data_IF_742719184956
#
_entry.id   IF_742719184956
#
_cell.length_a   1.000
_cell.length_b   1.000
_cell.length_c   1.000
_cell.angle_alpha   90.00
_cell.angle_beta   90.00
_cell.angle_gamma   90.00
#
_symmetry.space_group_name_H-M   'P 1'
#
loop_
_entity.id
_entity.type
_entity.pdbx_description
1 polymer ?
#
# COMPACT_ATOMS: atom_id res chain seq x y z
N UNK A 1 -50.34 49.56 -54.72
CA UNK A 1 -49.69 50.05 -53.15
C UNK A 1 -50.09 48.51 -52.51
N UNK A 2 -50.09 47.53 -52.80
CA UNK A 2 -51.06 46.61 -51.51
C UNK A 2 -49.67 45.41 -51.12
N UNK A 3 -49.11 45.28 -52.45
CA UNK A 3 -48.10 44.13 -52.45
C UNK A 3 -46.94 44.54 -51.56
N UNK A 4 -46.30 45.63 -51.34
CA UNK A 4 -45.09 45.64 -50.55
C UNK A 4 -45.73 45.23 -49.01
N UNK A 5 -46.67 45.38 -48.51
CA UNK A 5 -47.56 45.19 -46.74
C UNK A 5 -47.07 43.55 -47.02
N UNK A 6 -47.61 42.86 -47.77
CA UNK A 6 -47.82 41.46 -47.77
C UNK A 6 -46.00 40.77 -47.83
N UNK A 7 -44.76 41.29 -48.17
CA UNK A 7 -43.83 40.70 -47.93
C UNK A 7 -42.83 41.27 -46.83
N UNK A 8 -43.57 42.21 -46.67
CA UNK A 8 -43.25 42.41 -44.68
C UNK A 8 -43.60 42.09 -43.63
N UNK A 9 -44.93 41.77 -44.06
CA UNK A 9 -45.52 40.51 -42.92
C UNK A 9 -44.84 39.45 -43.13
N UNK A 10 -44.83 38.79 -44.31
CA UNK A 10 -43.99 37.44 -44.24
C UNK A 10 -42.35 37.24 -44.36
N UNK A 11 -41.55 38.35 -44.22
CA UNK A 11 -40.59 38.40 -43.40
C UNK A 11 -40.43 39.01 -41.86
N UNK A 12 -41.52 39.73 -41.23
CA UNK A 12 -41.81 39.38 -39.78
C UNK A 12 -41.87 38.36 -39.43
N UNK A 13 -42.96 37.33 -39.70
CA UNK A 13 -43.38 36.09 -39.51
C UNK A 13 -41.87 35.09 -40.01
N UNK A 14 -40.95 34.74 -40.47
CA UNK A 14 -40.20 34.25 -40.93
C UNK A 14 -38.83 34.65 -39.64
N UNK A 15 -38.96 35.85 -39.64
CA UNK A 15 -37.92 36.43 -38.47
C UNK A 15 -38.14 35.78 -37.06
N UNK A 16 -39.43 35.94 -36.51
CA UNK A 16 -40.16 35.55 -35.41
C UNK A 16 -39.99 33.88 -35.17
N UNK A 17 -40.23 33.17 -36.47
CA UNK A 17 -40.20 31.73 -36.37
C UNK A 17 -38.89 31.13 -36.14
N UNK A 18 -37.41 31.89 -36.40
CA UNK A 18 -36.13 31.30 -36.47
C UNK A 18 -35.51 31.58 -34.62
N UNK A 19 -36.29 32.97 -34.20
CA UNK A 19 -36.21 33.10 -33.02
C UNK A 19 -37.21 31.99 -31.58
N UNK A 20 -37.59 31.79 -32.24
CA UNK A 20 -38.39 30.52 -31.70
C UNK A 20 -38.27 29.01 -31.99
N UNK A 21 -37.18 29.13 -32.29
CA UNK A 21 -36.35 27.67 -32.05
C UNK A 21 -36.42 27.18 -30.80
N UNK A 22 -37.22 26.25 -30.26
CA UNK A 22 -36.70 25.91 -28.93
C UNK A 22 -35.19 25.38 -28.87
N UNK A 23 -34.64 25.64 -27.71
CA UNK A 23 -32.89 25.55 -27.68
C UNK A 23 -32.81 24.71 -26.95
N UNK A 24 -33.14 22.86 -27.60
CA UNK A 24 -33.11 21.45 -26.62
C UNK A 24 -31.73 21.38 -26.78
N UNK A 25 -30.87 21.88 -27.62
CA UNK A 25 -29.38 21.38 -27.42
C UNK A 25 -28.82 22.31 -26.34
N UNK A 26 -29.31 23.20 -26.12
CA UNK A 26 -28.58 23.98 -24.49
C UNK A 26 -29.23 23.17 -23.74
N UNK A 27 -30.92 23.26 -23.31
CA UNK A 27 -31.05 22.25 -22.26
C UNK A 27 -30.41 20.50 -22.26
N UNK A 28 -30.49 19.86 -23.21
CA UNK A 28 -29.83 18.56 -23.27
C UNK A 28 -28.43 18.90 -22.88
N UNK A 29 -27.50 20.13 -23.23
CA UNK A 29 -26.22 20.33 -22.66
C UNK A 29 -25.65 20.18 -21.52
N UNK A 30 -27.05 21.05 -20.87
CA UNK A 30 -27.09 21.29 -19.36
C UNK A 30 -27.06 19.96 -18.47
N UNK A 31 -28.36 19.29 -19.12
CA UNK A 31 -28.30 18.10 -18.49
C UNK A 31 -26.91 17.24 -18.67
N UNK A 32 -26.49 16.96 -19.57
CA UNK A 32 -25.32 15.97 -19.55
C UNK A 32 -24.38 16.94 -18.78
N UNK A 33 -24.14 18.08 -18.65
CA UNK A 33 -22.96 18.44 -17.97
C UNK A 33 -23.64 18.83 -16.42
N UNK A 34 -24.66 18.92 -16.20
CA UNK A 34 -25.07 18.46 -14.84
C UNK A 34 -25.08 16.99 -14.03
N UNK A 35 -25.38 15.57 -15.10
CA UNK A 35 -24.85 14.68 -14.72
C UNK A 35 -23.76 14.22 -14.57
N UNK A 36 -22.40 15.30 -15.35
CA UNK A 36 -21.00 14.99 -15.19
C UNK A 36 -20.68 15.34 -13.53
N UNK A 37 -21.12 16.63 -13.56
CA UNK A 37 -20.73 17.15 -12.18
C UNK A 37 -21.10 16.51 -10.67
N UNK A 38 -22.29 15.67 -11.07
CA UNK A 38 -22.88 14.73 -10.11
C UNK A 38 -22.06 13.90 -10.20
N UNK A 39 -21.81 13.20 -11.35
CA UNK A 39 -20.64 11.95 -11.22
C UNK A 39 -19.56 12.01 -10.67
N UNK A 40 -18.81 13.47 -11.17
CA UNK A 40 -17.82 13.67 -10.43
C UNK A 40 -17.20 13.79 -9.35
N UNK A 41 -18.64 14.41 -8.43
CA UNK A 41 -18.82 14.76 -7.47
C UNK A 41 -18.98 13.50 -6.54
N UNK A 42 -19.59 12.16 -7.13
CA UNK A 42 -19.99 11.28 -5.94
C UNK A 42 -18.73 10.36 -5.91
N UNK A 43 -17.71 10.18 -6.97
CA UNK A 43 -16.57 9.54 -7.31
C UNK A 43 -15.78 10.37 -5.93
N UNK A 44 -15.63 12.15 -6.27
CA UNK A 44 -14.99 12.34 -5.06
C UNK A 44 -15.50 12.30 -3.75
N UNK A 45 -16.51 12.51 -3.27
CA UNK A 45 -17.15 11.34 -1.57
C UNK A 45 -16.41 10.41 -1.66
N UNK A 46 -16.88 9.37 -2.56
CA UNK A 46 -16.43 7.83 -2.60
C UNK A 46 -14.88 7.61 -2.25
N UNK A 47 -14.23 8.54 -2.94
CA UNK A 47 -12.56 8.66 -2.80
C UNK A 47 -12.49 9.29 -1.32
N UNK A 48 -12.90 10.44 -0.88
CA UNK A 48 -12.67 10.85 0.66
C UNK A 48 -12.96 10.16 1.55
N UNK A 49 -13.87 9.09 1.51
CA UNK A 49 -14.65 8.66 2.18
C UNK A 49 -13.81 7.22 2.40
N UNK A 50 -13.14 6.68 1.28
CA UNK A 50 -12.22 5.75 1.33
C UNK A 50 -11.13 6.44 1.60
N UNK A 51 -10.63 7.25 1.84
CA UNK A 51 -9.20 7.62 2.68
C UNK A 51 -9.44 8.28 4.04
N UNK A 52 -10.67 8.49 4.64
CA UNK A 52 -10.95 9.03 5.51
C UNK A 52 -11.20 7.33 6.43
N UNK A 53 -11.74 6.49 5.60
CA UNK A 53 -11.68 4.84 6.44
C UNK A 53 -10.29 4.11 6.59
N UNK A 54 -9.88 4.67 5.46
CA UNK A 54 -8.14 4.29 5.55
C UNK A 54 -7.14 4.46 5.99
N UNK A 55 -7.44 6.11 6.45
CA UNK A 55 -6.69 6.75 7.58
C UNK A 55 -7.27 6.47 9.05
N UNK A 56 -8.62 6.11 9.10
CA UNK A 56 -9.18 5.80 10.36
C UNK A 56 -8.24 4.03 10.88
N UNK A 57 -8.67 3.21 9.57
CA UNK A 57 -7.80 1.92 10.16
C UNK A 57 -6.67 2.15 10.11
N UNK A 58 -5.60 3.04 9.93
CA UNK A 58 -4.37 3.19 9.95
C UNK A 58 -4.68 4.36 11.30
N UNK A 59 -5.19 4.58 12.06
CA UNK A 59 -4.91 5.56 13.38
C UNK A 59 -5.24 4.37 14.27
N UNK A 60 -6.41 3.63 13.69
CA UNK A 60 -6.84 2.40 15.15
C UNK A 60 -5.03 1.76 15.70
N UNK A 61 -4.91 1.26 14.17
CA UNK A 61 -3.72 0.10 14.35
C UNK A 61 -2.21 0.90 14.82
N UNK A 62 -2.26 2.13 14.26
CA UNK A 62 -1.04 2.72 15.02
C UNK A 62 -0.92 3.02 16.66
N UNK A 63 -2.02 3.35 17.40
CA UNK A 63 -2.40 3.29 18.50
C UNK A 63 -1.75 1.58 19.48
N UNK A 64 -1.99 1.10 18.71
CA UNK A 64 -1.98 -0.27 19.17
C UNK A 64 -0.26 -0.66 18.85
N UNK A 65 0.40 -0.14 18.02
CA UNK A 65 2.03 -0.66 17.54
C UNK A 65 2.76 -0.77 18.49
N UNK A 66 3.88 -1.78 18.41
CA UNK A 66 5.23 -1.61 19.51
C UNK A 66 5.66 -0.72 18.72
N UNK A 67 6.31 0.14 19.39
CA UNK A 67 7.45 0.82 19.27
C UNK A 67 8.24 0.18 18.04
N UNK A 68 8.54 0.76 16.93
CA UNK A 68 9.60 0.38 16.03
C UNK A 68 11.08 0.45 16.67
N UNK A 69 11.64 1.47 17.58
CA UNK A 69 12.67 1.34 17.86
C UNK A 69 12.93 0.11 18.57
N UNK A 70 12.30 -0.66 19.24
CA UNK A 70 12.26 -2.03 19.68
C UNK A 70 13.23 -2.93 18.79
N UNK A 71 13.60 -2.67 17.54
CA UNK A 71 13.77 -3.67 16.86
C UNK A 71 15.48 -3.66 17.09
N UNK A 72 15.81 -1.97 17.37
CA UNK A 72 17.78 -2.07 17.76
C UNK A 72 17.67 -2.96 18.80
N UNK A 73 16.74 -2.85 19.91
CA UNK A 73 17.36 -3.36 21.25
C UNK A 73 16.99 -4.95 21.21
N UNK A 74 15.95 -5.63 20.91
CA UNK A 74 16.07 -7.12 20.43
C UNK A 74 16.82 -7.48 19.40
N UNK A 75 17.65 -6.77 18.66
CA UNK A 75 18.57 -7.48 17.90
C UNK A 75 19.97 -7.72 18.66
N UNK A 76 20.34 -6.78 19.64
CA UNK A 76 21.39 -6.80 20.52
C UNK A 76 21.34 -8.07 21.56
N UNK A 77 20.23 -8.20 21.34
CA UNK A 77 19.96 -9.46 23.19
C UNK A 77 20.37 -11.00 22.08
N UNK A 78 20.65 -11.35 21.29
CA UNK A 78 19.95 -12.57 20.19
C UNK A 78 21.04 -13.07 19.61
N UNK A 79 21.87 -13.49 20.69
CA UNK A 79 23.24 -15.05 20.52
C UNK A 79 22.83 -16.15 20.92
N UNK A 80 23.63 -16.95 20.42
CA UNK A 80 23.79 -18.63 21.30
C UNK A 80 25.07 -17.92 21.77
N UNK A 81 24.56 -18.36 23.16
CA UNK A 81 25.43 -18.57 24.30
C UNK A 81 26.61 -19.89 24.17
N UNK A 82 27.51 -19.36 24.43
CA UNK A 82 28.70 -20.46 23.89
C UNK A 82 29.61 -20.52 25.07
N UNK A 83 29.99 -22.01 25.62
CA UNK A 83 31.01 -22.03 27.04
C UNK A 83 31.90 -22.80 26.42
N UNK A 84 32.91 -21.86 27.03
CA UNK A 84 34.49 -21.74 26.32
C UNK A 84 35.18 -22.98 27.46
N UNK A 85 36.41 -23.51 27.19
CA UNK A 85 37.03 -24.06 28.32
C UNK A 85 37.76 -22.96 29.04
N UNK A 86 38.75 -23.08 30.07
CA UNK A 86 38.98 -22.55 31.39
C UNK A 86 40.30 -21.36 30.55
N UNK A 87 40.91 -22.24 29.31
CA UNK A 87 41.62 -21.34 28.11
C UNK A 87 41.08 -20.30 27.76
N UNK A 88 39.52 -20.53 27.69
CA UNK A 88 38.61 -19.11 26.45
C UNK A 88 38.68 -19.49 25.09
N UNK A 89 39.85 -20.30 24.63
CA UNK A 89 40.10 -20.20 23.00
C UNK A 89 38.85 -21.84 22.41
N UNK A 90 38.98 -22.69 22.95
CA UNK A 90 37.77 -23.58 22.87
C UNK A 90 36.44 -23.72 23.28
N UNK A 91 35.58 -23.96 22.38
CA UNK A 91 34.01 -23.98 22.47
C UNK A 91 33.53 -25.32 23.43
N UNK A 92 33.43 -25.31 23.71
CA UNK A 92 32.88 -26.78 24.80
C UNK A 92 31.26 -27.10 24.69
N UNK A 93 30.58 -26.20 24.64
CA UNK A 93 29.06 -26.06 24.17
C UNK A 93 28.43 -25.31 23.82
N UNK A 94 27.79 -25.16 23.05
CA UNK A 94 26.33 -23.95 22.53
C UNK A 94 25.15 -24.09 23.09
N UNK A 95 24.80 -23.16 23.96
CA UNK A 95 23.24 -22.76 24.13
C UNK A 95 22.47 -22.14 23.60
N UNK A 96 21.80 -22.54 22.86
CA UNK A 96 20.84 -22.03 21.85
C UNK A 96 18.98 -22.00 22.17
N UNK A 97 18.08 -21.05 22.41
CA UNK A 97 16.73 -20.84 22.50
C UNK A 97 15.74 -21.29 22.04
N UNK A 98 15.56 -22.79 22.04
CA UNK A 98 14.30 -24.02 21.21
C UNK A 98 13.52 -23.22 20.21
N UNK A 99 13.28 -21.71 20.71
CA UNK A 99 12.16 -21.36 19.93
C UNK A 99 13.03 -20.11 18.90
N UNK A 100 14.16 -19.68 19.20
CA UNK A 100 15.06 -18.65 18.76
C UNK A 100 16.03 -19.22 17.67
N UNK A 101 16.33 -20.56 17.80
CA UNK A 101 17.23 -21.75 16.83
C UNK A 101 18.77 -20.88 17.30
N UNK A 102 19.37 -21.50 16.45
CA UNK A 102 21.20 -21.24 16.76
C UNK A 102 21.14 -19.94 15.78
N UNK A 103 22.37 -19.23 16.46
CA UNK A 103 22.24 -17.89 15.80
C UNK A 103 23.68 -17.38 16.16
N UNK A 104 24.57 -17.15 15.13
CA UNK A 104 25.82 -15.95 15.12
C UNK A 104 25.15 -15.10 14.42
N UNK A 105 25.54 -13.84 15.29
CA UNK A 105 26.00 -12.37 14.66
C UNK A 105 27.04 -12.35 13.71
N UNK A 106 26.77 -11.53 12.76
CA UNK A 106 27.71 -11.47 11.55
C UNK A 106 27.54 -9.99 11.29
N UNK A 107 28.60 -8.98 11.29
CA UNK A 107 28.31 -8.34 10.57
C UNK A 107 27.97 -7.52 8.93
N UNK A 108 27.50 -7.11 8.03
CA UNK A 108 27.00 -7.01 6.90
C UNK A 108 28.23 -7.21 5.92
N UNK A 109 29.09 -6.73 5.97
CA UNK A 109 30.40 -6.76 4.98
C UNK A 109 31.11 -8.26 5.67
N UNK A 110 30.95 -8.90 6.76
CA UNK A 110 31.07 -10.52 6.58
C UNK A 110 30.76 -11.27 5.79
N UNK A 111 29.45 -10.30 4.86
CA UNK A 111 28.49 -11.72 4.22
C UNK A 111 29.05 -11.51 2.54
N UNK A 112 29.49 -12.67 1.94
CA UNK A 112 29.47 -12.18 0.49
C UNK A 112 28.42 -11.62 -0.54
N UNK A 113 29.05 -10.44 -1.15
CA UNK A 113 28.34 -9.47 -2.09
C UNK A 113 26.77 -10.54 -2.05
N UNK A 114 27.50 -11.36 -3.26
CA UNK A 114 27.00 -12.48 -3.83
C UNK A 114 25.48 -13.05 -2.93
N UNK A 115 25.96 -13.32 -1.92
CA UNK A 115 24.41 -13.98 -1.34
C UNK A 115 23.39 -12.62 -0.81
N UNK A 116 24.10 -11.33 -0.67
CA UNK A 116 22.97 -10.24 -0.41
C UNK A 116 22.52 -10.27 -1.36
N UNK A 117 23.05 -9.96 -2.71
CA UNK A 117 22.24 -9.55 -4.09
C UNK A 117 21.35 -10.91 -4.09
N UNK A 118 21.73 -11.93 -3.86
CA UNK A 118 20.90 -13.06 -3.98
C UNK A 118 19.51 -13.25 -3.40
N UNK A 119 19.94 -13.39 -2.34
CA UNK A 119 18.45 -12.91 -1.58
C UNK A 119 17.49 -11.65 -1.62
N UNK A 120 18.15 -10.16 -2.08
CA UNK A 120 17.31 -8.83 -2.33
C UNK A 120 17.16 -9.69 -3.54
N UNK A 121 17.20 -10.11 -5.17
CA UNK A 121 16.99 -10.40 -5.62
C UNK A 121 15.54 -11.27 -5.88
N UNK A 122 15.99 -12.32 -5.15
CA UNK A 122 14.84 -13.08 -4.76
C UNK A 122 13.53 -12.93 -4.04
N UNK A 123 14.00 -11.67 -2.47
CA UNK A 123 13.04 -11.63 -1.99
C UNK A 123 12.04 -10.22 -2.11
N UNK A 124 13.08 -9.63 -2.35
CA UNK A 124 12.85 -7.88 -2.22
C UNK A 124 13.23 -7.17 -3.42
N UNK A 125 13.18 -7.74 -4.89
CA UNK A 125 14.34 -6.65 -5.69
C UNK A 125 14.21 -5.46 -5.98
N UNK A 126 13.24 -4.78 -4.99
CA UNK A 126 13.57 -3.27 -4.86
C UNK A 126 14.15 -2.73 -3.51
N UNK A 127 14.81 -3.77 -3.02
CA UNK A 127 14.88 -3.08 -1.50
C UNK A 127 15.56 -1.89 -0.97
N UNK A 128 16.67 -1.56 -1.52
CA UNK A 128 17.46 -0.66 -1.37
C UNK A 128 16.52 0.65 -1.98
N UNK A 129 15.49 0.92 -2.31
CA UNK A 129 14.78 1.87 -3.39
C UNK A 129 13.30 1.94 -2.53
N UNK A 130 13.47 0.63 -2.24
CA UNK A 130 11.49 0.99 -1.80
C UNK A 130 11.43 1.23 -0.35
N UNK A 131 9.65 1.97 -0.33
CA UNK A 131 9.62 2.74 1.27
C UNK A 131 8.84 1.36 2.34
N UNK A 132 10.20 0.62 2.49
CA UNK A 132 9.42 -0.40 3.47
C UNK A 132 9.05 -1.45 3.12
N UNK A 133 8.29 -1.41 2.13
CA UNK A 133 7.38 -2.73 1.06
C UNK A 133 7.56 -2.41 -0.42
N UNK A 134 7.33 -3.51 -1.15
CA UNK A 134 7.30 -3.56 -2.95
C UNK A 134 5.91 -3.60 -2.69
N UNK A 135 5.65 -2.45 -3.64
CA UNK A 135 3.80 -1.79 -4.04
C UNK A 135 4.03 -2.37 -5.52
N UNK A 136 5.10 -2.61 -6.45
CA UNK A 136 4.51 -3.60 -7.17
C UNK A 136 4.17 -4.97 -6.82
N UNK A 137 4.75 -5.64 -5.77
CA UNK A 137 4.56 -6.77 -5.11
C UNK A 137 3.31 -7.04 -4.89
N UNK A 138 2.70 -6.10 -3.84
CA UNK A 138 1.33 -5.98 -3.47
C UNK A 138 -0.06 -5.69 -4.37
N UNK A 139 0.39 -5.19 -6.05
CA UNK A 139 -0.33 -4.90 -6.72
C UNK A 139 -0.32 -5.96 -7.78
N UNK A 140 0.27 -7.12 -7.55
CA UNK A 140 0.31 -7.83 -8.02
C UNK A 140 -0.10 -9.61 -7.36
N UNK A 141 -0.32 -9.27 -5.89
CA UNK A 141 -0.43 -9.98 -5.26
C UNK A 141 -2.16 -9.75 -5.11
N UNK A 142 -2.53 -8.57 -5.39
CA UNK A 142 -4.04 -7.64 -5.04
C UNK A 142 -4.66 -8.29 -6.24
N UNK A 143 -4.11 -8.12 -7.54
CA UNK A 143 -4.66 -8.92 -9.28
C UNK A 143 -5.02 -10.01 -9.11
N UNK A 144 -3.82 -10.95 -8.49
CA UNK A 144 -3.84 -12.75 -8.37
C UNK A 144 -4.77 -12.89 -7.59
N UNK A 145 -4.88 -12.81 -6.28
CA UNK A 145 -6.15 -12.96 -5.52
C UNK A 145 -7.43 -12.69 -6.05
N UNK A 146 -7.68 -11.17 -6.38
CA UNK A 146 -8.97 -11.41 -7.31
C UNK A 146 -9.50 -12.14 -8.05
N UNK A 147 -8.30 -12.88 -9.11
CA UNK A 147 -8.43 -13.72 -10.37
C UNK A 147 -8.41 -15.05 -9.49
N UNK A 148 -8.79 -15.22 -8.15
CA UNK A 148 -8.66 -16.53 -7.35
C UNK A 148 -7.41 -17.37 -7.72
N UNK A 149 -6.29 -16.75 -8.14
CA UNK A 149 -4.77 -17.63 -8.19
C UNK A 149 -4.19 -17.44 -6.54
N UNK A 150 -2.89 -18.63 -6.45
CA UNK A 150 -2.37 -18.64 -5.96
C UNK A 150 -1.94 -17.27 -5.00
N UNK A 151 -2.26 -17.17 -3.27
CA UNK A 151 -1.78 -16.61 -2.41
C UNK A 151 -0.03 -16.32 -2.62
N UNK A 152 0.28 -15.22 -3.92
CA UNK A 152 1.95 -15.03 -3.83
C UNK A 152 2.51 -14.34 -3.08
N UNK A 153 3.84 -14.84 -2.09
CA UNK A 153 4.36 -14.21 -1.77
C UNK A 153 4.68 -12.69 -1.49
N UNK A 154 4.73 -11.75 -1.20
CA UNK A 154 5.27 -10.31 -1.90
C UNK A 154 5.73 -9.39 -0.79
N UNK A 155 6.36 -10.30 0.42
CA UNK A 155 6.79 -9.39 1.66
C UNK A 155 8.12 -9.12 1.26
N UNK A 156 8.31 -7.62 1.75
CA UNK A 156 9.60 -7.11 1.69
C UNK A 156 10.38 -7.49 2.49
N UNK A 157 11.51 -7.70 2.89
CA UNK A 157 12.73 -8.22 3.76
C UNK A 157 11.71 -6.97 5.15
N UNK A 158 12.02 -5.64 4.68
CA UNK A 158 11.60 -5.06 6.39
C UNK A 158 10.39 -5.90 6.74
N UNK A 159 9.42 -5.87 5.84
CA UNK A 159 8.13 -6.24 6.60
C UNK A 159 8.46 -7.76 6.98
N UNK A 160 9.11 -8.82 6.52
CA UNK A 160 10.04 -9.55 7.37
C UNK A 160 10.79 -9.82 8.43
N UNK A 161 11.17 -8.69 8.89
CA UNK A 161 12.15 -8.30 10.04
C UNK A 161 10.81 -7.96 10.70
N UNK A 162 10.10 -7.05 10.41
CA UNK A 162 9.23 -6.65 11.38
C UNK A 162 8.28 -8.15 12.04
N UNK A 163 7.43 -8.56 10.83
CA UNK A 163 6.81 -9.81 11.44
C UNK A 163 7.68 -10.75 12.54
N UNK A 164 8.92 -10.93 11.88
CA UNK A 164 9.92 -11.70 13.41
C UNK A 164 10.54 -11.11 14.11
N UNK A 165 10.35 -9.91 14.91
CA UNK A 165 10.66 -9.42 15.70
C UNK A 165 9.49 -8.44 16.61
N UNK A 166 8.60 -7.90 15.90
CA UNK A 166 7.37 -6.77 16.57
C UNK A 166 6.56 -7.82 16.38
N UNK A 167 5.99 -8.53 15.63
CA UNK A 167 4.83 -9.06 15.87
C UNK A 167 4.77 -10.21 17.13
N UNK A 168 3.54 -10.57 18.16
CA UNK A 168 3.86 -11.79 18.48
C UNK A 168 3.77 -13.41 17.79
N UNK A 169 4.35 -13.88 18.21
CA UNK A 169 4.76 -15.25 17.82
C UNK A 169 2.92 -16.36 17.52
N UNK A 170 2.06 -16.17 18.40
CA UNK A 170 0.80 -16.87 18.02
C UNK A 170 0.04 -15.87 16.80
N UNK A 171 0.60 -14.47 16.68
CA UNK A 171 0.21 -13.73 15.52
C UNK A 171 1.07 -14.02 13.93
N UNK A 172 2.09 -14.57 14.19
CA UNK A 172 2.92 -14.45 12.88
C UNK A 172 2.61 -15.76 12.20
N UNK A 173 1.89 -17.19 13.09
CA UNK A 173 1.74 -18.01 12.21
C UNK A 173 -0.02 -18.13 11.37
N UNK A 174 -0.53 -17.78 12.08
CA UNK A 174 -1.74 -16.59 11.53
C UNK A 174 -2.20 -16.02 9.99
N UNK A 175 -2.84 -16.29 9.50
CA UNK A 175 -2.85 -15.69 7.95
C UNK A 175 -3.90 -14.97 8.15
N UNK A 176 -3.67 -13.45 8.85
CA UNK A 176 -3.91 -12.45 8.93
C UNK A 176 -4.13 -11.31 8.69
N UNK A 177 -5.27 -10.00 7.79
CA UNK A 177 -4.84 -9.34 7.19
C UNK A 177 -4.63 -8.13 8.08
N UNK A 178 -4.86 -8.51 9.47
CA UNK A 178 -5.06 -7.29 9.98
C UNK A 178 -3.30 -7.25 10.63
N UNK A 179 -3.00 -8.32 10.96
CA UNK A 179 -1.10 -8.63 10.87
C UNK A 179 -0.93 -7.89 9.73
N UNK A 180 -0.81 -8.28 8.66
CA UNK A 180 -0.40 -7.61 7.14
C UNK A 180 -0.41 -6.15 7.11
N UNK A 181 -1.58 -5.56 7.46
CA UNK A 181 -1.75 -4.15 7.57
C UNK A 181 -1.05 -3.66 8.88
N UNK A 182 -0.25 -4.06 9.65
CA UNK A 182 0.32 -3.87 11.06
C UNK A 182 1.51 -3.72 10.57
N UNK A 183 2.20 -4.80 9.66
CA UNK A 183 3.74 -5.07 8.87
C UNK A 183 3.69 -4.16 8.01
N UNK A 184 2.61 -3.64 7.55
CA UNK A 184 2.70 -2.60 6.39
C UNK A 184 2.91 -0.97 6.78
N UNK A 185 2.54 -0.80 7.89
CA UNK A 185 2.60 0.64 8.51
C UNK A 185 4.27 0.69 9.32
N UNK A 186 4.33 -0.29 10.26
CA UNK A 186 5.44 -0.92 11.02
C UNK A 186 6.62 -0.44 9.47
N UNK A 187 6.54 -1.13 8.91
CA UNK A 187 7.79 -1.14 7.42
C UNK A 187 8.30 0.61 7.03
N UNK A 188 6.50 1.22 6.93
CA UNK A 188 6.77 2.57 6.74
C UNK A 188 7.44 3.46 7.37
N UNK A 189 7.06 3.31 8.74
CA UNK A 189 7.39 4.13 9.95
C UNK A 189 9.17 4.02 10.17
N UNK A 190 10.25 2.30 9.91
CA UNK A 190 11.02 2.32 10.23
C UNK A 190 11.96 2.76 8.67
N UNK A 191 11.24 2.63 7.60
CA UNK A 191 11.97 3.25 6.50
C UNK A 191 11.91 4.75 6.61
N UNK A 192 11.36 5.69 7.08
CA UNK A 192 11.38 7.41 7.23
C UNK A 192 12.58 7.48 7.80
#
# INVERSE_FOLDING_TARGET
MQSSRKVMITRRRRRRAKEDRPKYHLFFGGIAIGTLTLTLAVIGLVILAGLGGLFSIYASFAAELPDPTAIETEQEDFETTKLYDRSGQTVLYELFDPRLGDRAYVNIDEISPYCQEAVVALEDKNFYTNYGFDVEGLGRAFVSNLQGGQIQGGSSITQQLIKNILIEEKERAQKSYTRKIKELILAVEITR
#
